data_IF_589704296670
#
_entry.id   IF_589704296670
#
_cell.length_a   1.000
_cell.length_b   1.000
_cell.length_c   1.000
_cell.angle_alpha   90.00
_cell.angle_beta   90.00
_cell.angle_gamma   90.00
#
_symmetry.space_group_name_H-M   'P 1'
#
loop_
_entity.id
_entity.type
_entity.pdbx_description
1 polymer ?
#
# COMPACT_ATOMS: atom_id res chain seq x y z
N UNK A 1 28.70 41.45 -16.16
CA UNK A 1 28.79 40.27 -15.91
C UNK A 1 29.10 39.96 -13.95
N UNK A 2 28.07 39.81 -13.30
CA UNK A 2 27.89 40.02 -11.52
C UNK A 2 29.02 39.05 -11.00
N UNK A 3 29.95 39.75 -10.28
CA UNK A 3 31.03 38.85 -9.58
C UNK A 3 30.86 38.66 -8.39
N UNK A 4 29.70 39.08 -7.87
CA UNK A 4 29.01 38.76 -6.54
C UNK A 4 28.16 37.29 -6.29
N UNK A 5 27.76 36.67 -7.91
CA UNK A 5 26.97 35.64 -7.54
C UNK A 5 28.26 34.35 -7.61
N UNK A 6 29.41 34.67 -8.44
CA UNK A 6 30.53 33.43 -8.03
C UNK A 6 30.63 33.03 -6.70
N UNK A 7 30.98 34.03 -5.88
CA UNK A 7 31.32 34.25 -4.27
C UNK A 7 29.98 33.26 -3.05
N UNK A 8 29.32 33.51 -3.96
CA UNK A 8 27.84 32.60 -3.35
C UNK A 8 27.93 31.22 -3.45
N UNK A 9 28.84 30.67 -4.63
CA UNK A 9 29.02 29.12 -5.29
C UNK A 9 30.01 28.03 -4.23
N UNK A 10 29.24 27.36 -3.24
CA UNK A 10 29.86 26.51 -2.86
C UNK A 10 31.00 25.57 -3.14
N UNK A 11 32.57 26.26 -2.51
CA UNK A 11 33.70 25.36 -3.54
C UNK A 11 33.46 23.85 -3.33
N UNK A 12 34.17 23.25 -4.16
CA UNK A 12 34.16 22.06 -4.46
C UNK A 12 34.70 21.27 -2.96
N UNK A 13 35.62 21.24 -2.63
CA UNK A 13 35.87 21.07 -1.13
C UNK A 13 35.10 20.82 -0.06
N UNK A 14 33.64 21.81 -0.10
CA UNK A 14 33.02 22.62 0.60
C UNK A 14 31.80 21.85 0.77
N UNK A 15 31.63 21.21 -0.52
CA UNK A 15 30.76 19.94 -1.09
C UNK A 15 30.78 18.71 -0.76
N UNK A 16 32.04 18.40 -0.58
CA UNK A 16 32.70 16.51 -0.80
C UNK A 16 32.63 17.04 0.80
N UNK A 17 33.16 17.93 1.87
CA UNK A 17 32.89 17.73 3.52
C UNK A 17 31.31 17.70 3.65
N UNK A 18 30.76 18.43 3.15
CA UNK A 18 29.33 18.29 3.37
C UNK A 18 28.49 17.51 2.96
N UNK A 19 29.14 15.95 2.21
CA UNK A 19 28.40 15.24 1.57
C UNK A 19 29.08 13.91 2.40
N UNK A 20 30.38 13.83 2.74
CA UNK A 20 30.68 13.03 3.66
C UNK A 20 30.41 13.05 4.79
N UNK A 21 29.63 14.50 5.68
CA UNK A 21 28.90 14.37 6.87
C UNK A 21 27.56 13.57 6.51
N UNK A 22 27.29 13.79 5.85
CA UNK A 22 25.82 13.48 5.69
C UNK A 22 25.96 11.76 5.54
N UNK A 23 26.71 11.00 4.51
CA UNK A 23 27.34 10.10 4.84
C UNK A 23 27.34 9.57 6.24
N UNK A 24 28.28 9.92 6.90
CA UNK A 24 28.40 9.44 8.62
C UNK A 24 27.14 9.54 9.53
N UNK A 25 26.56 10.42 9.41
CA UNK A 25 25.00 11.09 9.79
C UNK A 25 23.92 9.99 9.34
N UNK A 26 23.71 9.14 8.00
CA UNK A 26 23.24 8.12 7.69
C UNK A 26 23.20 6.59 8.44
N UNK A 27 21.78 6.40 9.26
CA UNK A 27 22.12 5.11 9.94
C UNK A 27 21.73 4.32 9.41
N UNK A 28 21.78 4.20 7.99
CA UNK A 28 21.25 2.93 6.49
C UNK A 28 21.98 1.93 7.14
N UNK A 29 23.43 2.09 7.25
CA UNK A 29 24.40 0.94 7.68
C UNK A 29 24.54 0.26 8.70
N UNK A 30 24.00 1.06 10.05
CA UNK A 30 23.92 0.10 11.03
C UNK A 30 22.56 -0.64 11.09
N UNK A 31 21.58 -0.04 10.39
CA UNK A 31 20.00 -0.98 10.24
C UNK A 31 20.10 -2.21 9.44
N UNK A 32 20.96 -2.10 8.31
CA UNK A 32 21.84 -2.86 7.54
C UNK A 32 21.99 -4.32 8.66
N UNK A 33 22.84 -3.73 9.27
CA UNK A 33 23.99 -4.67 10.18
C UNK A 33 23.36 -5.24 11.17
N UNK A 34 22.56 -4.62 11.52
CA UNK A 34 21.51 -5.39 12.95
C UNK A 34 20.45 -5.87 12.54
N UNK A 35 20.06 -6.27 11.02
CA UNK A 35 18.83 -6.81 10.78
C UNK A 35 19.74 -8.08 10.10
N UNK A 36 20.63 -7.96 9.18
CA UNK A 36 21.65 -8.89 9.45
C UNK A 36 21.74 -10.10 10.60
N UNK A 37 22.37 -9.55 11.69
CA UNK A 37 22.12 -10.08 12.95
C UNK A 37 20.89 -10.73 13.41
N UNK A 38 19.75 -10.74 13.04
CA UNK A 38 18.50 -11.22 13.36
C UNK A 38 17.93 -11.93 11.78
N UNK A 39 18.96 -12.13 11.20
CA UNK A 39 18.86 -12.97 9.84
C UNK A 39 17.45 -12.32 8.81
N UNK A 40 17.20 -11.14 9.39
CA UNK A 40 15.71 -10.87 8.82
C UNK A 40 15.97 -10.68 7.12
N UNK A 41 16.90 -10.65 6.23
CA UNK A 41 17.41 -10.52 5.17
C UNK A 41 17.32 -11.72 4.29
N UNK A 42 15.82 -11.58 3.49
CA UNK A 42 15.74 -10.26 2.86
C UNK A 42 14.36 -9.83 3.77
N UNK A 43 14.04 -8.92 4.00
CA UNK A 43 12.95 -8.11 4.93
C UNK A 43 11.19 -8.46 4.15
N UNK A 44 11.73 -8.37 2.67
CA UNK A 44 10.14 -8.67 1.86
C UNK A 44 10.44 -9.44 0.70
N UNK A 45 9.69 -10.20 0.50
CA UNK A 45 9.78 -11.26 -0.73
C UNK A 45 9.41 -10.57 -1.81
N UNK A 46 10.07 -10.40 -2.99
CA UNK A 46 9.61 -10.02 -4.37
C UNK A 46 8.46 -10.63 -4.77
N UNK A 47 7.15 -9.54 -5.10
CA UNK A 47 5.98 -9.78 -5.65
C UNK A 47 6.40 -10.27 -6.62
N UNK A 48 7.27 -10.61 -7.50
CA UNK A 48 7.14 -10.39 -9.59
C UNK A 48 8.04 -12.14 -8.98
N UNK A 49 8.41 -12.64 -7.98
CA UNK A 49 9.25 -13.47 -7.84
C UNK A 49 8.51 -14.38 -6.93
N UNK A 50 6.91 -14.19 -6.09
CA UNK A 50 6.62 -15.13 -5.27
C UNK A 50 5.24 -15.50 -6.04
N UNK A 51 4.68 -15.40 -7.14
CA UNK A 51 3.82 -15.06 -7.80
C UNK A 51 4.16 -16.30 -8.90
N UNK A 52 3.65 -17.21 -9.20
CA UNK A 52 3.62 -18.76 -10.41
C UNK A 52 2.67 -18.56 -11.09
N UNK A 53 1.63 -17.31 -11.28
CA UNK A 53 0.35 -17.32 -11.66
C UNK A 53 0.58 -16.70 -13.27
N UNK A 54 1.82 -15.83 -13.58
CA UNK A 54 2.27 -15.19 -14.24
C UNK A 54 3.61 -15.41 -15.20
N UNK A 55 3.51 -15.58 -16.02
CA UNK A 55 4.72 -16.56 -16.56
C UNK A 55 5.37 -15.02 -17.05
N UNK A 56 6.35 -14.25 -16.40
CA UNK A 56 7.21 -13.26 -16.08
C UNK A 56 8.46 -13.23 -17.07
N UNK A 57 9.21 -12.52 -17.78
CA UNK A 57 10.33 -12.59 -18.62
C UNK A 57 11.58 -13.38 -17.59
N UNK A 58 12.38 -14.08 -17.96
CA UNK A 58 13.72 -14.08 -17.21
C UNK A 58 14.45 -12.75 -16.80
N UNK A 59 14.94 -13.02 -15.76
CA UNK A 59 15.70 -11.56 -15.28
C UNK A 59 17.09 -11.59 -15.62
N UNK A 60 17.90 -10.59 -16.17
CA UNK A 60 18.92 -10.67 -16.84
C UNK A 60 20.17 -10.77 -15.49
N UNK A 61 21.94 -11.27 -15.67
CA UNK A 61 22.46 -11.73 -14.49
C UNK A 61 22.75 -10.54 -13.52
N UNK A 62 22.46 -8.97 -13.64
CA UNK A 62 23.20 -8.50 -12.75
C UNK A 62 21.56 -7.50 -12.12
N UNK A 63 20.20 -7.67 -13.13
CA UNK A 63 18.91 -7.49 -12.09
C UNK A 63 18.85 -8.30 -11.37
N UNK A 64 19.13 -7.50 -10.31
CA UNK A 64 18.40 -8.13 -8.84
C UNK A 64 16.59 -8.02 -8.81
N UNK A 65 16.22 -6.71 -9.26
CA UNK A 65 14.99 -6.32 -8.85
C UNK A 65 14.16 -6.26 -10.65
N UNK A 66 13.23 -6.36 -11.38
CA UNK A 66 12.47 -6.39 -11.94
C UNK A 66 11.96 -4.97 -11.82
N UNK A 67 11.74 -3.80 -13.32
CA UNK A 67 11.40 -3.01 -13.37
C UNK A 67 9.34 -2.43 -12.81
N UNK A 68 9.05 -3.51 -12.46
CA UNK A 68 7.66 -3.40 -11.97
C UNK A 68 7.85 -3.02 -10.31
N UNK A 69 8.04 -3.91 -10.03
CA UNK A 69 8.76 -4.15 -8.27
C UNK A 69 8.92 -2.66 -7.79
N UNK A 70 9.96 -2.09 -8.89
CA UNK A 70 10.75 -0.79 -8.63
C UNK A 70 9.73 0.27 -8.47
N UNK A 71 8.61 0.17 -9.50
CA UNK A 71 7.31 1.15 -9.70
C UNK A 71 6.56 1.11 -8.73
N UNK A 72 6.17 -0.27 -8.36
CA UNK A 72 5.25 -0.31 -7.17
C UNK A 72 5.97 0.27 -5.79
N UNK A 73 6.71 -0.39 -5.46
CA UNK A 73 7.83 0.07 -4.19
C UNK A 73 7.43 1.86 -4.37
N UNK A 74 8.16 2.53 -5.76
CA UNK A 74 8.26 3.94 -5.63
C UNK A 74 6.36 4.48 -5.63
N UNK A 75 5.78 4.21 -5.99
CA UNK A 75 4.25 4.44 -5.70
C UNK A 75 3.59 4.31 -4.19
N UNK A 76 3.81 2.92 -3.45
CA UNK A 76 3.62 2.74 -2.39
C UNK A 76 4.36 3.53 -1.39
N UNK A 77 5.70 3.93 -1.52
CA UNK A 77 6.39 4.80 -0.75
C UNK A 77 5.84 6.35 -0.75
N UNK A 78 5.27 6.88 -2.54
CA UNK A 78 4.75 8.09 -2.44
C UNK A 78 3.69 8.36 -1.43
N UNK A 79 2.84 7.09 -1.62
CA UNK A 79 1.58 7.07 -0.88
C UNK A 79 1.75 6.77 0.60
N UNK A 80 2.78 6.34 0.86
CA UNK A 80 2.93 6.76 2.87
C UNK A 80 3.50 8.21 3.29
N UNK A 81 4.58 8.60 2.31
CA UNK A 81 4.78 9.93 2.11
C UNK A 81 3.98 11.31 2.13
N UNK A 82 2.59 10.76 1.39
CA UNK A 82 1.43 11.36 1.35
C UNK A 82 0.36 11.34 2.62
N UNK A 83 0.42 10.65 3.88
CA UNK A 83 -0.30 10.28 4.70
C UNK A 83 -0.14 11.39 5.53
N UNK A 84 0.98 12.36 5.22
CA UNK A 84 0.37 14.11 5.80
C UNK A 84 -0.16 14.63 5.31
N UNK A 85 -0.84 14.98 3.98
CA UNK A 85 -1.37 16.16 3.14
C UNK A 85 -1.65 15.34 1.85
N UNK A 86 -2.78 13.96 2.16
CA UNK A 86 -3.10 13.22 0.97
C UNK A 86 -4.79 13.71 -0.02
N UNK A 87 -5.00 15.12 -0.26
CA UNK A 87 -5.99 15.40 -0.50
C UNK A 87 -6.47 15.37 -1.92
N UNK A 88 -7.09 14.75 -2.70
CA UNK A 88 -7.70 14.91 -3.83
C UNK A 88 -8.33 15.99 -4.36
N UNK A 89 -8.30 16.60 -5.54
CA UNK A 89 -8.22 17.61 -6.10
C UNK A 89 -9.72 17.58 -6.32
N UNK A 90 -10.92 18.79 -6.12
CA UNK A 90 -11.94 18.90 -6.05
C UNK A 90 -12.59 17.80 -6.64
N UNK A 91 -12.04 17.59 -8.24
CA UNK A 91 -12.89 16.77 -9.53
C UNK A 91 -12.94 15.23 -9.48
N UNK A 92 -11.62 14.88 -8.79
CA UNK A 92 -11.77 13.10 -8.56
C UNK A 92 -12.07 13.31 -7.21
N UNK A 93 -11.96 13.77 -6.43
CA UNK A 93 -12.82 14.12 -5.39
C UNK A 93 -14.63 13.76 -5.42
N UNK A 94 -14.84 14.76 -5.98
CA UNK A 94 -16.44 14.40 -6.59
C UNK A 94 -16.84 13.04 -7.50
N UNK A 95 -16.18 12.49 -7.90
CA UNK A 95 -16.26 11.31 -9.11
C UNK A 95 -16.25 10.17 -7.61
N UNK A 96 -14.60 10.24 -6.98
CA UNK A 96 -15.04 8.96 -5.87
C UNK A 96 -16.10 9.52 -4.71
N UNK A 97 -16.56 10.37 -4.39
CA UNK A 97 -17.87 10.30 -3.51
C UNK A 97 -18.87 9.84 -4.21
N UNK A 98 -19.32 10.77 -5.68
CA UNK A 98 -20.45 9.63 -6.27
C UNK A 98 -20.32 7.94 -6.60
N UNK A 99 -18.96 7.97 -7.17
CA UNK A 99 -19.18 5.99 -6.77
C UNK A 99 -19.36 5.58 -6.00
N UNK A 100 -18.93 5.95 -4.84
CA UNK A 100 -18.68 5.39 -3.00
C UNK A 100 -20.67 5.72 -2.88
N UNK A 101 -20.92 6.38 -3.31
CA UNK A 101 -22.14 6.60 -2.79
C UNK A 101 -23.11 5.74 -3.60
N UNK A 102 -23.23 5.38 -4.98
CA UNK A 102 -23.75 4.78 -5.99
C UNK A 102 -23.71 3.05 -5.34
N UNK A 103 -22.35 2.69 -4.90
CA UNK A 103 -22.39 1.39 -4.30
C UNK A 103 -22.90 1.62 -3.09
N UNK A 104 -23.01 2.72 -2.36
CA UNK A 104 -23.56 2.56 -1.07
C UNK A 104 -24.71 2.35 -1.04
N UNK A 105 -25.50 2.25 -2.12
CA UNK A 105 -26.87 2.55 -2.38
C UNK A 105 -27.41 1.26 -3.25
N UNK A 106 -26.10 -0.08 -3.78
CA UNK A 106 -26.66 -1.26 -4.41
C UNK A 106 -26.77 -2.13 -3.73
N UNK A 107 -27.85 -2.81 -4.45
CA UNK A 107 -28.85 -4.01 -3.50
C UNK A 107 -28.04 -4.87 -4.00
N UNK A 108 -27.50 -6.28 -3.05
CA UNK A 108 -26.61 -6.93 -2.28
C UNK A 108 -27.41 -8.07 -1.94
N UNK A 109 -27.72 -9.50 -2.04
CA UNK A 109 -28.04 -10.45 -1.44
C UNK A 109 -27.47 -11.37 -0.19
N UNK A 110 -27.42 -10.92 0.74
CA UNK A 110 -26.86 -11.05 1.91
C UNK A 110 -26.66 -13.07 1.49
N UNK A 111 -25.51 -13.11 1.80
CA UNK A 111 -25.21 -14.95 1.49
C UNK A 111 -25.94 -15.92 2.77
N UNK A 112 -25.87 -15.51 4.47
CA UNK A 112 -26.01 -16.45 4.90
C UNK A 112 -27.31 -16.05 5.30
N UNK A 113 -28.23 -14.65 5.07
CA UNK A 113 -29.53 -14.11 5.70
C UNK A 113 -30.45 -14.65 4.33
N UNK A 114 -29.99 -15.04 3.25
CA UNK A 114 -30.62 -14.69 1.67
C UNK A 114 -31.53 -13.64 1.14
N UNK A 115 -31.58 -12.50 2.49
CA UNK A 115 -32.27 -11.71 2.18
C UNK A 115 -32.00 -10.38 1.30
N UNK A 116 -32.26 -9.45 0.30
CA UNK A 116 -31.55 -8.38 -0.50
C UNK A 116 -31.67 -7.15 0.71
N UNK A 117 -30.62 -7.33 0.57
CA UNK A 117 -29.94 -5.43 1.74
C UNK A 117 -29.06 -4.58 0.50
N UNK A 118 -29.48 -3.40 1.13
CA UNK A 118 -28.03 -2.57 0.58
C UNK A 118 -26.75 -2.49 0.95
N UNK A 119 -25.66 -2.02 0.37
CA UNK A 119 -24.59 -2.27 0.64
C UNK A 119 -24.08 -2.14 2.00
N UNK A 120 -24.98 -0.30 2.54
CA UNK A 120 -24.38 -0.07 4.06
C UNK A 120 -25.52 -0.82 4.93
N UNK A 121 -26.35 -1.68 4.49
CA UNK A 121 -26.63 -2.58 5.64
C UNK A 121 -25.73 -3.23 5.83
N UNK A 122 -25.33 -4.15 4.39
CA UNK A 122 -24.52 -4.91 4.86
C UNK A 122 -23.69 -4.97 5.63
N UNK A 123 -22.53 -3.41 5.72
CA UNK A 123 -21.33 -3.35 6.37
C UNK A 123 -21.68 -3.29 8.08
N UNK A 124 -22.83 -2.74 8.44
CA UNK A 124 -23.56 -2.65 9.82
C UNK A 124 -23.67 -4.34 10.29
N UNK A 125 -24.71 -5.36 9.42
CA UNK A 125 -24.42 -6.75 9.52
C UNK A 125 -23.00 -7.39 10.44
N UNK A 126 -22.10 -6.63 9.49
CA UNK A 126 -20.93 -7.63 9.55
C UNK A 126 -19.81 -6.54 10.71
N UNK A 127 -20.51 -6.04 10.92
CA UNK A 127 -19.78 -5.07 12.24
C UNK A 127 -20.56 -5.93 13.43
N UNK A 128 -21.81 -5.73 13.43
CA UNK A 128 -22.41 -6.09 14.52
C UNK A 128 -21.87 -7.90 14.31
N UNK A 129 -22.12 -8.49 13.48
CA UNK A 129 -20.99 -10.17 13.92
C UNK A 129 -20.05 -9.66 13.96
N UNK A 130 -18.83 -9.08 13.84
CA UNK A 130 -18.13 -9.20 14.55
C UNK A 130 -18.09 -8.87 16.10
N UNK A 131 -18.95 -7.71 16.42
CA UNK A 131 -19.04 -7.12 18.07
C UNK A 131 -19.60 -8.31 19.07
N UNK A 132 -20.49 -9.44 18.18
CA UNK A 132 -21.13 -10.27 19.07
C UNK A 132 -20.28 -11.97 18.82
N UNK A 133 -19.25 -11.34 18.22
CA UNK A 133 -17.84 -12.87 18.36
C UNK A 133 -16.87 -12.42 19.56
N UNK A 134 -16.73 -10.86 19.72
CA UNK A 134 -15.64 -10.48 20.28
C UNK A 134 -16.40 -10.80 21.92
N UNK A 135 -17.33 -10.33 22.19
CA UNK A 135 -18.22 -10.64 23.18
C UNK A 135 -18.61 -11.79 23.50
N UNK A 136 -17.94 -12.58 22.83
CA UNK A 136 -17.74 -14.42 23.34
C UNK A 136 -19.51 -15.05 22.29
N UNK A 137 -20.29 -14.57 22.17
CA UNK A 137 -21.31 -14.75 21.55
C UNK A 137 -21.02 -15.96 20.55
N UNK A 138 -21.81 -16.96 20.30
CA UNK A 138 -22.41 -18.32 19.12
C UNK A 138 -20.75 -17.96 18.29
N UNK A 139 -20.32 -18.73 17.98
CA UNK A 139 -18.69 -18.99 16.70
C UNK A 139 -19.86 -18.76 15.39
N UNK A 140 -19.89 -18.03 14.80
CA UNK A 140 -20.34 -17.79 13.23
C UNK A 140 -19.34 -19.04 12.58
N UNK A 141 -19.16 -20.30 12.34
CA UNK A 141 -18.11 -20.56 12.04
C UNK A 141 -17.84 -20.26 10.29
N UNK A 142 -18.23 -19.90 9.58
CA UNK A 142 -18.10 -19.03 8.16
C UNK A 142 -17.60 -17.84 8.20
N UNK A 143 -16.56 -17.28 8.53
CA UNK A 143 -16.40 -15.79 7.99
C UNK A 143 -16.14 -15.66 6.54
N UNK A 144 -17.36 -15.17 5.44
CA UNK A 144 -17.15 -15.13 4.51
C UNK A 144 -16.98 -13.75 3.98
N UNK A 145 -15.68 -13.43 3.46
CA UNK A 145 -15.26 -12.05 2.90
C UNK A 145 -16.14 -12.08 1.19
N UNK A 146 -17.29 -11.43 1.59
CA UNK A 146 -17.76 -11.45 0.06
C UNK A 146 -17.16 -9.93 -0.90
N UNK A 147 -16.85 -9.92 -1.86
CA UNK A 147 -16.48 -8.83 -3.19
C UNK A 147 -17.69 -9.08 -4.44
N UNK A 148 -18.59 -7.82 -4.42
CA UNK A 148 -19.08 -7.81 -5.40
C UNK A 148 -18.87 -7.08 -5.93
N UNK A 149 -18.25 -7.54 -7.54
CA UNK A 149 -17.99 -7.43 -8.73
C UNK A 149 -18.34 -7.34 -10.13
N UNK A 150 -18.73 -6.38 -10.88
CA UNK A 150 -19.58 -6.57 -12.18
C UNK A 150 -21.02 -7.69 -12.08
N UNK A 151 -21.95 -7.26 -10.67
CA UNK A 151 -23.07 -7.76 -10.46
C UNK A 151 -23.12 -9.52 -10.18
N UNK A 152 -21.74 -10.02 -10.00
CA UNK A 152 -21.30 -11.40 -9.52
C UNK A 152 -20.67 -11.15 -8.30
N UNK A 153 -21.33 -12.20 -7.35
CA UNK A 153 -20.61 -12.84 -5.50
C UNK A 153 -19.63 -13.43 -6.00
N UNK A 154 -18.62 -12.97 -5.74
CA UNK A 154 -17.28 -13.85 -5.23
C UNK A 154 -17.48 -14.11 -3.95
N UNK A 155 -17.35 -15.38 -3.54
CA UNK A 155 -16.96 -16.06 -2.36
C UNK A 155 -15.29 -16.42 -1.93
N UNK A 156 -14.51 -15.98 -1.29
CA UNK A 156 -13.46 -16.57 -0.25
C UNK A 156 -13.89 -17.12 0.39
N UNK A 157 -13.21 -18.67 0.60
CA UNK A 157 -13.29 -19.19 1.57
C UNK A 157 -11.73 -18.90 2.54
#
# INVERSE_FOLDING_TARGET
MDETENARRPTMGGRVSKGQRKKQSDPWLDILNTLETYRLQPILHLYTDTREDIQWNPKRQTQVVRKWDKEMFQQAMTFIGVLKNCQLKQQPKKRFFAAYERRMHDTVTHPLFQYKINYRRTLDLEVRLLARFLEGGRKVTKRHFFIVKDGKQYKYE
#
